data_IF_621838209899
#
_entry.id   IF_621838209899
#
_cell.length_a   1.000
_cell.length_b   1.000
_cell.length_c   1.000
_cell.angle_alpha   90.00
_cell.angle_beta   90.00
_cell.angle_gamma   90.00
#
_symmetry.space_group_name_H-M   'P 1'
#
loop_
_entity.id
_entity.type
_entity.pdbx_description
1 polymer ?
#
# COMPACT_ATOMS: atom_id res chain seq x y z
N UNK A 1 27.56 -27.79 1.94
CA UNK A 1 28.60 -28.40 0.47
C UNK A 1 29.14 -27.68 -0.36
N UNK A 2 30.35 -27.63 -1.01
CA UNK A 2 30.50 -27.04 -1.74
C UNK A 2 30.23 -27.13 -2.96
N UNK A 3 29.99 -25.85 -3.88
CA UNK A 3 29.56 -25.82 -5.64
C UNK A 3 30.12 -27.03 -6.29
N UNK A 4 31.37 -27.00 -6.10
CA UNK A 4 32.59 -27.79 -6.95
C UNK A 4 32.29 -29.25 -6.88
N UNK A 5 31.00 -29.84 -5.48
CA UNK A 5 30.84 -30.93 -5.04
C UNK A 5 29.58 -31.34 -6.33
N UNK A 6 28.95 -30.47 -7.12
CA UNK A 6 27.72 -30.82 -7.65
C UNK A 6 28.00 -31.15 -9.20
N UNK A 7 30.06 -31.27 -9.49
CA UNK A 7 30.08 -31.67 -11.00
C UNK A 7 29.91 -32.96 -11.10
N UNK A 8 29.24 -32.82 -12.52
CA UNK A 8 28.94 -34.43 -12.76
C UNK A 8 27.65 -35.16 -12.09
N UNK A 9 27.08 -34.27 -11.10
CA UNK A 9 25.88 -34.64 -10.39
C UNK A 9 24.35 -34.72 -11.83
N UNK A 10 23.62 -35.72 -11.73
CA UNK A 10 22.51 -35.66 -12.57
C UNK A 10 21.62 -34.90 -11.93
N UNK A 11 20.63 -34.13 -12.66
CA UNK A 11 19.73 -33.24 -12.24
C UNK A 11 18.87 -33.48 -13.23
N UNK A 12 17.50 -33.12 -13.04
CA UNK A 12 16.06 -33.60 -13.69
C UNK A 12 15.99 -31.83 -14.12
N UNK A 13 15.59 -31.53 -14.89
CA UNK A 13 14.95 -30.18 -15.32
C UNK A 13 13.37 -30.41 -15.99
N UNK A 14 12.89 -29.85 -15.54
CA UNK A 14 11.22 -30.07 -15.72
C UNK A 14 10.94 -30.15 -17.01
N UNK A 15 11.64 -29.12 -17.65
CA UNK A 15 11.37 -28.99 -18.99
C UNK A 15 12.44 -29.50 -20.28
N UNK A 16 13.33 -29.81 -19.56
CA UNK A 16 14.62 -30.45 -20.52
C UNK A 16 15.50 -31.69 -20.31
N UNK A 17 14.56 -32.17 -19.40
CA UNK A 17 14.38 -33.93 -18.93
C UNK A 17 15.93 -33.52 -17.99
N UNK A 18 16.76 -34.47 -18.16
CA UNK A 18 17.48 -34.91 -17.20
C UNK A 18 19.55 -33.96 -18.33
N UNK A 19 19.90 -33.76 -17.58
CA UNK A 19 21.04 -32.83 -17.30
C UNK A 19 21.99 -33.20 -16.59
N UNK A 20 23.52 -32.68 -16.83
CA UNK A 20 24.95 -33.34 -15.77
C UNK A 20 25.15 -32.12 -15.90
N UNK A 21 25.67 -31.78 -14.68
CA UNK A 21 26.63 -30.41 -14.04
C UNK A 21 28.04 -30.47 -14.78
N UNK A 22 28.20 -29.94 -15.59
CA UNK A 22 29.39 -29.53 -16.67
C UNK A 22 30.39 -28.44 -15.59
N UNK A 23 29.86 -27.43 -15.67
CA UNK A 23 30.21 -26.75 -14.57
C UNK A 23 29.75 -25.74 -13.44
N UNK A 24 30.54 -25.67 -12.42
CA UNK A 24 29.86 -25.02 -11.28
C UNK A 24 30.62 -23.42 -10.88
N UNK A 25 30.32 -22.51 -10.65
CA UNK A 25 30.90 -21.49 -10.34
C UNK A 25 30.04 -20.48 -9.29
N UNK A 26 30.87 -19.84 -8.38
CA UNK A 26 30.29 -19.52 -6.77
C UNK A 26 28.19 -18.96 -7.27
N UNK A 27 28.11 -18.21 -8.41
CA UNK A 27 27.13 -17.85 -8.69
C UNK A 27 25.83 -18.97 -9.50
N UNK A 28 26.39 -19.91 -10.20
CA UNK A 28 25.99 -20.08 -11.32
C UNK A 28 26.59 -21.63 -12.09
N UNK A 29 25.71 -22.30 -12.39
CA UNK A 29 26.14 -23.70 -12.99
C UNK A 29 25.49 -23.80 -14.20
N UNK A 30 26.55 -24.48 -14.79
CA UNK A 30 26.19 -25.08 -16.13
C UNK A 30 25.91 -26.41 -16.77
N UNK A 31 24.65 -26.75 -16.74
CA UNK A 31 23.92 -28.09 -17.54
C UNK A 31 24.09 -28.28 -18.59
N UNK A 32 24.71 -29.83 -19.14
CA UNK A 32 24.40 -29.82 -20.12
C UNK A 32 23.03 -31.01 -20.14
N UNK A 33 22.36 -30.45 -21.35
CA UNK A 33 21.12 -31.84 -21.48
C UNK A 33 21.27 -31.98 -22.60
N UNK A 34 20.65 -33.59 -23.27
CA UNK A 34 20.83 -34.05 -24.53
C UNK A 34 20.78 -33.25 -25.71
N UNK A 35 19.69 -31.90 -25.62
CA UNK A 35 19.44 -31.31 -26.50
C UNK A 35 20.45 -29.82 -26.94
N UNK A 36 20.89 -29.23 -25.59
CA UNK A 36 21.69 -28.48 -25.56
C UNK A 36 22.07 -28.17 -24.18
N UNK A 37 23.45 -27.23 -24.02
CA UNK A 37 23.85 -26.96 -22.53
C UNK A 37 23.10 -25.65 -22.28
N UNK A 38 22.61 -25.08 -20.97
CA UNK A 38 22.30 -23.58 -20.59
C UNK A 38 22.57 -23.60 -18.60
N UNK A 39 23.41 -22.35 -18.48
CA UNK A 39 23.43 -21.75 -17.30
C UNK A 39 22.21 -21.23 -16.52
N UNK A 40 22.41 -21.93 -15.46
CA UNK A 40 21.26 -21.68 -14.64
C UNK A 40 21.85 -20.84 -12.78
N UNK A 41 21.00 -19.83 -12.10
CA UNK A 41 21.33 -19.51 -11.08
C UNK A 41 21.55 -20.76 -9.38
N UNK A 42 22.68 -20.77 -8.79
CA UNK A 42 22.56 -21.21 -8.06
C UNK A 42 22.43 -20.88 -6.57
N UNK A 43 21.64 -21.09 -5.92
CA UNK A 43 20.81 -22.25 -5.75
C UNK A 43 19.65 -22.16 -5.79
N UNK A 44 19.04 -20.95 -6.18
CA UNK A 44 17.48 -20.52 -7.12
C UNK A 44 16.86 -21.73 -7.78
N UNK A 45 17.93 -21.87 -9.19
CA UNK A 45 17.16 -22.85 -10.14
C UNK A 45 16.93 -24.27 -9.02
N UNK A 46 17.25 -24.50 -8.30
CA UNK A 46 16.87 -25.91 -7.68
C UNK A 46 15.39 -25.56 -7.09
N UNK A 47 14.94 -24.26 -6.70
CA UNK A 47 13.38 -24.20 -6.34
C UNK A 47 12.39 -24.32 -7.39
N UNK A 48 13.19 -23.87 -8.59
CA UNK A 48 12.20 -23.38 -9.01
C UNK A 48 12.13 -24.33 -10.22
N UNK A 49 13.21 -25.06 -10.80
CA UNK A 49 13.06 -25.28 -12.40
C UNK A 49 14.35 -26.97 -12.72
N UNK A 50 14.93 -27.24 -11.39
CA UNK A 50 15.51 -28.20 -10.97
C UNK A 50 16.04 -29.54 -10.01
N UNK A 51 15.65 -30.80 -10.12
CA UNK A 51 16.11 -31.22 -8.99
C UNK A 51 16.97 -32.40 -9.33
N UNK A 52 18.04 -32.73 -8.05
CA UNK A 52 18.87 -33.26 -8.13
C UNK A 52 18.57 -34.62 -7.64
N UNK A 53 18.99 -35.71 -8.37
CA UNK A 53 18.65 -36.87 -8.58
C UNK A 53 18.98 -37.96 -7.54
N UNK A 54 19.94 -37.36 -6.45
CA UNK A 54 20.17 -37.71 -5.34
C UNK A 54 19.42 -37.01 -4.27
N UNK A 55 18.63 -37.88 -3.61
CA UNK A 55 17.91 -36.90 -2.13
C UNK A 55 18.71 -36.86 -1.24
N UNK A 56 19.87 -37.04 -1.05
CA UNK A 56 20.72 -36.21 -0.15
C UNK A 56 21.60 -35.41 -0.37
N UNK A 57 22.00 -34.99 -1.25
CA UNK A 57 21.94 -33.37 -2.35
C UNK A 57 21.35 -32.70 -2.31
N UNK A 58 19.77 -33.22 -2.90
CA UNK A 58 18.65 -32.16 -2.69
C UNK A 58 18.35 -31.37 -1.85
N UNK A 59 18.71 -32.63 -0.47
CA UNK A 59 18.10 -32.03 0.74
C UNK A 59 18.81 -30.70 1.33
N UNK A 60 20.68 -30.94 0.81
CA UNK A 60 21.78 -30.01 1.74
C UNK A 60 21.29 -29.20 0.63
N UNK A 61 21.27 -28.79 -0.42
CA UNK A 61 20.75 -27.59 -1.10
C UNK A 61 19.43 -26.47 -0.99
N UNK A 62 18.23 -27.62 -0.95
CA UNK A 62 17.29 -27.23 -0.43
C UNK A 62 17.58 -26.26 1.34
N UNK A 63 17.99 -26.69 1.95
CA UNK A 63 18.21 -26.37 3.14
C UNK A 63 19.30 -24.64 3.17
N UNK A 64 19.88 -24.97 2.22
CA UNK A 64 20.76 -23.90 1.51
C UNK A 64 20.34 -22.78 1.23
N UNK A 65 19.05 -22.93 0.38
CA UNK A 65 18.12 -22.26 -0.21
C UNK A 65 16.99 -21.68 0.64
N UNK A 66 16.59 -22.21 2.02
CA UNK A 66 15.41 -21.64 2.58
C UNK A 66 16.53 -20.80 3.93
N UNK A 67 17.85 -21.11 3.99
CA UNK A 67 18.92 -20.30 4.89
C UNK A 67 19.11 -19.41 3.89
N UNK A 68 18.99 -19.23 2.91
CA UNK A 68 19.46 -17.81 1.98
C UNK A 68 17.75 -16.96 1.86
N UNK A 69 17.40 -17.84 1.56
CA UNK A 69 15.80 -17.27 1.97
C UNK A 69 14.96 -16.36 2.92
N UNK A 70 15.79 -17.06 4.16
CA UNK A 70 15.57 -16.06 5.76
C UNK A 70 16.38 -15.38 6.07
N UNK A 71 17.34 -15.47 5.52
CA UNK A 71 18.75 -14.14 5.75
C UNK A 71 17.72 -13.18 4.66
N UNK A 72 17.34 -13.48 3.42
CA UNK A 72 17.06 -12.25 2.33
C UNK A 72 15.88 -11.66 3.30
N UNK A 73 14.85 -12.42 3.83
CA UNK A 73 13.92 -12.12 4.37
C UNK A 73 14.08 -11.35 5.84
N UNK A 74 14.57 -11.72 6.73
CA UNK A 74 15.61 -10.91 8.08
C UNK A 74 15.98 -9.90 7.51
N UNK A 75 16.92 -9.91 6.19
CA UNK A 75 17.55 -8.27 5.68
C UNK A 75 16.48 -7.34 5.30
N UNK A 76 15.30 -7.98 4.35
CA UNK A 76 14.29 -7.28 4.40
C UNK A 76 13.79 -6.77 5.07
N UNK A 77 13.61 -7.15 6.30
CA UNK A 77 12.68 -6.89 7.67
C UNK A 77 13.33 -6.14 8.36
N UNK A 78 14.97 -5.93 8.52
CA UNK A 78 15.67 -5.11 9.12
C UNK A 78 16.03 -3.76 8.03
N UNK A 79 15.88 -3.98 6.96
CA UNK A 79 15.93 -2.32 6.11
C UNK A 79 14.78 -2.18 6.36
N UNK A 80 13.64 -2.96 6.36
CA UNK A 80 12.55 -1.74 6.17
C UNK A 80 11.88 -1.18 7.77
N UNK A 81 12.25 -2.10 8.33
CA UNK A 81 12.45 -1.61 10.39
C UNK A 81 13.58 -0.24 10.43
N UNK A 82 14.94 -0.46 9.60
CA UNK A 82 15.88 0.73 9.59
C UNK A 82 15.39 1.62 9.14
N UNK A 83 14.62 1.49 8.09
CA UNK A 83 13.62 2.37 7.55
C UNK A 83 12.62 3.16 7.99
N UNK A 84 12.08 2.68 8.87
CA UNK A 84 11.23 3.32 9.56
C UNK A 84 12.02 3.94 10.89
N UNK A 85 12.80 4.04 11.58
CA UNK A 85 13.57 3.95 12.21
C UNK A 85 14.30 5.40 12.06
N UNK A 86 15.06 4.98 10.65
CA UNK A 86 15.75 6.68 10.24
C UNK A 86 14.42 7.57 10.04
N UNK A 87 13.92 7.08 9.55
CA UNK A 87 12.02 7.72 8.55
C UNK A 87 11.95 8.41 10.40
N UNK A 88 11.62 7.66 11.44
CA UNK A 88 11.40 7.97 13.16
C UNK A 88 12.71 9.51 13.46
N UNK A 89 13.79 8.96 13.20
CA UNK A 89 15.07 9.52 13.54
C UNK A 89 14.53 11.00 12.62
N UNK A 90 14.63 11.15 11.40
CA UNK A 90 14.24 12.14 10.61
C UNK A 90 13.39 13.23 11.61
N UNK A 91 12.13 12.30 11.76
CA UNK A 91 11.46 13.68 12.72
C UNK A 91 11.58 13.44 14.05
N UNK A 92 12.62 13.20 14.73
CA UNK A 92 12.94 13.73 16.16
C UNK A 92 13.77 14.57 15.68
N UNK A 93 14.83 14.53 14.74
CA UNK A 93 16.01 15.10 14.75
C UNK A 93 15.92 16.47 13.41
N UNK A 94 14.59 16.60 13.20
CA UNK A 94 14.09 18.02 13.41
C UNK A 94 14.68 18.90 14.48
N UNK A 95 15.41 19.99 14.18
CA UNK A 95 15.27 20.76 15.25
C UNK A 95 14.49 21.61 15.59
N UNK A 96 13.72 21.28 17.28
CA UNK A 96 12.57 21.81 17.40
C UNK A 96 12.85 23.06 17.45
N UNK A 97 12.74 24.34 16.51
CA UNK A 97 12.43 25.44 16.65
C UNK A 97 10.67 25.40 16.62
N UNK A 98 10.47 25.04 17.75
CA UNK A 98 8.81 25.50 18.25
C UNK A 98 8.43 26.60 18.52
N UNK A 99 8.34 27.10 17.10
CA UNK A 99 7.12 27.96 16.67
C UNK A 99 6.08 26.67 16.58
N UNK A 100 4.96 27.07 17.48
CA UNK A 100 3.68 25.74 17.57
C UNK A 100 3.01 26.70 16.40
N UNK A 101 3.29 26.79 15.06
CA UNK A 101 2.30 27.11 13.88
C UNK A 101 1.01 25.78 13.83
N UNK A 102 -0.31 26.21 14.28
CA UNK A 102 -1.20 25.73 14.62
C UNK A 102 -1.64 24.89 13.51
N UNK A 103 -1.79 23.75 13.80
CA UNK A 103 -2.12 23.02 11.89
C UNK A 103 -2.83 23.55 11.04
N UNK A 104 -3.50 24.31 11.57
CA UNK A 104 -4.06 25.18 10.39
C UNK A 104 -3.35 26.46 9.40
N UNK A 105 -2.47 26.52 10.29
CA UNK A 105 -1.19 27.52 9.38
C UNK A 105 -0.31 26.87 8.07
N UNK A 106 -1.32 25.20 8.13
CA UNK A 106 -0.50 24.77 6.49
C UNK A 106 -1.73 24.57 6.01
N UNK A 107 -2.75 24.78 6.27
CA UNK A 107 -3.38 24.61 4.90
C UNK A 107 -3.90 25.88 4.49
N UNK A 108 -4.52 25.88 2.76
CA UNK A 108 -5.11 27.10 2.37
C UNK A 108 -5.89 27.60 2.57
N UNK A 109 -6.37 28.76 2.34
CA UNK A 109 -7.61 29.62 3.00
C UNK A 109 -8.83 29.01 2.37
N UNK A 110 -8.65 28.03 1.38
CA UNK A 110 -10.45 27.17 0.88
C UNK A 110 -10.74 25.42 1.63
N UNK A 111 -9.41 25.24 2.13
CA UNK A 111 -9.85 24.28 3.06
C UNK A 111 -10.60 24.80 4.18
N UNK A 112 -11.26 25.55 4.49
CA UNK A 112 -12.02 25.75 5.66
C UNK A 112 -11.80 24.72 6.80
N UNK A 113 -10.70 25.18 7.46
CA UNK A 113 -9.76 24.63 8.45
C UNK A 113 -11.06 24.37 9.89
N UNK A 114 -11.47 25.54 9.75
CA UNK A 114 -12.53 25.69 11.00
C UNK A 114 -13.36 24.35 11.31
N UNK A 115 -13.46 23.48 10.33
CA UNK A 115 -14.78 22.07 10.38
C UNK A 115 -14.03 21.44 10.76
N UNK A 116 -12.41 20.95 10.79
CA UNK A 116 -11.62 20.11 10.87
C UNK A 116 -11.81 19.72 12.33
N UNK A 117 -12.51 18.72 12.60
CA UNK A 117 -12.07 17.97 13.92
C UNK A 117 -10.86 17.38 14.57
N UNK A 118 -10.18 17.32 15.19
CA UNK A 118 -9.30 17.78 16.44
C UNK A 118 -8.72 16.42 17.08
N UNK A 119 -9.86 15.93 16.95
CA UNK A 119 -10.11 14.49 18.16
C UNK A 119 -11.16 13.57 17.48
N UNK A 120 -11.14 12.48 17.82
CA UNK A 120 -10.05 11.38 18.20
C UNK A 120 -9.29 11.26 17.20
N UNK A 121 -7.37 11.07 17.43
CA UNK A 121 -6.91 10.72 16.52
C UNK A 121 -6.62 9.14 16.54
N UNK A 122 -6.70 8.78 15.68
CA UNK A 122 -6.08 7.29 15.56
C UNK A 122 -4.88 6.86 14.97
N UNK A 123 -4.42 5.57 14.71
CA UNK A 123 -3.38 4.85 13.73
C UNK A 123 -3.83 4.15 12.65
N UNK A 124 -3.28 3.87 11.55
CA UNK A 124 -4.00 3.22 10.98
C UNK A 124 -4.59 1.66 11.09
N UNK A 125 -4.05 1.27 12.22
CA UNK A 125 -4.45 0.12 13.38
C UNK A 125 -5.54 0.22 13.55
N UNK A 126 -5.61 1.14 13.99
CA UNK A 126 -7.12 1.47 15.35
C UNK A 126 -8.30 1.63 14.77
N UNK A 127 -8.31 2.60 13.11
CA UNK A 127 -9.42 2.64 11.97
C UNK A 127 -9.44 1.17 11.61
N UNK A 128 -8.35 0.27 10.90
CA UNK A 128 -8.63 -1.22 10.84
C UNK A 128 -9.51 -2.25 11.59
N UNK A 129 -9.49 -1.77 13.18
CA UNK A 129 -9.91 -2.56 13.98
C UNK A 129 -10.81 -2.05 14.43
N UNK A 130 -11.23 -0.94 14.83
CA UNK A 130 -12.48 -0.48 14.39
C UNK A 130 -13.54 -0.61 13.71
N UNK A 131 -13.35 -0.50 12.50
CA UNK A 131 -14.26 -0.37 11.85
C UNK A 131 -14.57 -2.05 10.77
N UNK A 132 -13.53 -3.08 11.32
CA UNK A 132 -13.27 -4.13 10.09
C UNK A 132 -12.99 -4.08 8.80
N UNK A 133 -11.86 -2.97 8.56
CA UNK A 133 -11.61 -2.55 7.39
C UNK A 133 -10.23 -2.63 7.35
N UNK A 134 -9.43 -3.30 5.49
CA UNK A 134 -8.18 -3.34 5.63
C UNK A 134 -7.92 -1.86 4.39
N UNK A 135 -6.67 -0.76 5.26
CA UNK A 135 -6.51 0.15 4.33
C UNK A 135 -5.13 -0.37 3.73
N UNK A 136 -5.65 -0.40 2.47
CA UNK A 136 -4.95 -0.65 1.30
C UNK A 136 -4.13 1.00 0.68
N UNK A 137 -2.93 0.46 -0.47
CA UNK A 137 -1.86 1.37 -0.99
C UNK A 137 -1.79 2.62 0.10
N UNK A 138 -1.59 3.72 -0.71
CA UNK A 138 -1.35 5.08 -0.18
C UNK A 138 -2.39 5.44 1.47
N UNK A 139 -3.19 3.94 1.75
CA UNK A 139 -3.76 4.28 3.36
C UNK A 139 -4.89 5.64 3.10
N UNK A 140 -5.57 6.03 1.81
CA UNK A 140 -6.38 6.76 1.44
C UNK A 140 -7.73 6.11 0.74
N UNK A 141 -9.02 6.51 0.35
CA UNK A 141 -9.45 5.78 -0.56
C UNK A 141 -11.33 5.10 0.24
N UNK A 142 -12.13 4.60 -0.42
CA UNK A 142 -13.13 4.39 0.31
C UNK A 142 -13.27 2.55 0.27
N UNK A 143 -13.21 2.34 1.81
CA UNK A 143 -13.09 0.94 2.70
C UNK A 143 -14.29 0.61 2.47
N UNK A 144 -15.33 -0.41 1.85
CA UNK A 144 -16.60 -1.31 2.13
C UNK A 144 -16.49 -1.92 3.32
N UNK A 145 -17.74 -2.23 3.93
CA UNK A 145 -18.37 -3.68 5.12
C UNK A 145 -19.66 -3.49 4.64
N UNK A 146 -20.27 -4.85 5.01
CA UNK A 146 -21.41 -4.82 5.10
C UNK A 146 -22.47 -3.76 5.30
N UNK A 147 -22.21 -3.32 6.54
CA UNK A 147 -22.84 -1.73 7.19
C UNK A 147 -22.19 -0.98 6.87
N UNK A 148 -20.86 -0.58 6.48
CA UNK A 148 -20.10 0.70 6.75
C UNK A 148 -19.42 0.88 5.28
N UNK A 149 -19.21 2.08 5.07
CA UNK A 149 -18.25 3.12 4.27
C UNK A 149 -17.57 3.72 4.65
N UNK A 150 -16.27 3.72 5.05
CA UNK A 150 -15.58 4.28 5.58
C UNK A 150 -14.24 5.08 4.66
N UNK A 151 -14.74 6.52 4.72
CA UNK A 151 -13.93 6.87 3.63
C UNK A 151 -12.90 8.25 4.34
N UNK A 152 -11.47 7.26 3.45
CA UNK A 152 -10.34 8.34 4.07
C UNK A 152 -9.56 9.39 2.89
N UNK A 153 -9.81 10.08 3.58
CA UNK A 153 -8.93 11.69 2.62
C UNK A 153 -7.83 11.88 2.92
N UNK A 154 -6.73 12.20 2.56
CA UNK A 154 -5.40 12.43 2.37
C UNK A 154 -4.97 14.02 2.70
N UNK A 155 -3.88 14.20 3.40
CA UNK A 155 -3.14 15.69 3.27
C UNK A 155 -2.05 15.57 3.49
N UNK A 156 -1.49 15.55 2.48
CA UNK A 156 0.37 15.42 2.44
C UNK A 156 1.29 17.37 2.87
N UNK A 157 1.86 16.60 3.33
CA UNK A 157 2.68 18.06 4.24
C UNK A 157 4.06 18.57 3.19
N UNK A 158 4.03 18.99 2.84
CA UNK A 158 5.45 19.78 1.27
C UNK A 158 5.60 21.26 2.26
N UNK A 159 7.20 21.37 1.59
CA UNK A 159 7.46 22.70 2.07
C UNK A 159 6.77 23.82 2.45
N UNK A 160 5.91 24.21 1.10
CA UNK A 160 5.00 25.47 1.16
C UNK A 160 3.37 25.51 1.89
N UNK A 161 2.94 23.99 2.28
CA UNK A 161 2.22 23.98 3.00
C UNK A 161 1.25 22.56 2.68
N UNK A 162 0.06 22.35 2.94
CA UNK A 162 -0.36 21.16 2.76
C UNK A 162 -1.22 21.16 1.44
N UNK A 163 -1.04 20.33 0.83
CA UNK A 163 -1.70 19.53 -0.16
C UNK A 163 -2.97 18.43 -0.33
N UNK A 164 -3.91 18.66 -0.36
CA UNK A 164 -5.17 18.02 -0.54
C UNK A 164 -6.29 17.91 -1.90
N UNK A 165 -6.73 17.08 -1.87
CA UNK A 165 -7.53 17.13 -2.60
C UNK A 165 -9.32 17.20 -2.65
N UNK A 166 -9.27 16.83 -1.22
CA UNK A 166 -10.81 16.87 -0.44
C UNK A 166 -10.43 18.29 0.39
N UNK A 167 -11.86 18.75 0.64
CA UNK A 167 -11.46 19.65 1.53
C UNK A 167 -13.05 19.88 2.12
N UNK A 168 -12.85 20.89 3.44
CA UNK A 168 -14.31 21.68 3.80
C UNK A 168 -14.83 22.17 3.02
N UNK A 169 -15.91 22.78 2.58
CA UNK A 169 -16.56 23.71 2.04
C UNK A 169 -16.99 25.01 3.23
N UNK A 170 -17.26 26.01 2.72
CA UNK A 170 -17.53 27.19 3.84
C UNK A 170 -18.84 26.86 4.41
N UNK A 171 -19.60 26.33 3.88
CA UNK A 171 -20.79 26.12 4.81
C UNK A 171 -20.90 24.67 6.01
N UNK A 172 -19.53 23.66 5.55
CA UNK A 172 -19.74 22.79 6.63
C UNK A 172 -20.24 21.36 6.29
N UNK A 173 -20.04 21.05 4.87
CA UNK A 173 -19.85 20.02 4.42
C UNK A 173 -18.42 19.44 3.36
N UNK A 174 -18.46 18.51 3.97
CA UNK A 174 -16.84 17.76 2.77
C UNK A 174 -16.70 17.91 1.75
N UNK A 175 -16.61 18.02 0.49
CA UNK A 175 -16.07 17.42 -0.78
C UNK A 175 -14.91 16.49 -0.63
N UNK A 176 -15.79 15.42 -1.33
CA UNK A 176 -14.46 14.30 -1.27
C UNK A 176 -14.15 13.25 -2.55
N UNK A 177 -13.22 13.38 -3.10
CA UNK A 177 -12.83 12.62 -4.42
C UNK A 177 -13.26 11.03 -4.64
N UNK A 178 -14.10 10.92 -5.95
CA UNK A 178 -14.40 9.53 -6.07
C UNK A 178 -12.79 8.25 -6.15
N UNK A 179 -12.85 7.37 -6.39
CA UNK A 179 -12.02 6.34 -6.54
C UNK A 179 -12.10 6.12 -8.04
N UNK A 180 -11.13 6.04 -8.81
CA UNK A 180 -10.39 5.80 -10.05
C UNK A 180 -9.25 6.78 -10.76
N UNK A 181 -7.98 6.13 -11.48
CA UNK A 181 -6.51 6.42 -11.15
C UNK A 181 -6.91 7.07 -12.89
N UNK A 182 -7.68 6.30 -13.93
CA UNK A 182 -7.23 6.16 -15.32
C UNK A 182 -8.00 6.54 -15.81
N UNK A 183 -8.63 7.77 -16.74
CA UNK A 183 -9.61 7.86 -17.50
C UNK A 183 -10.55 8.52 -16.67
N UNK A 184 -12.09 8.64 -17.34
CA UNK A 184 -13.34 9.11 -16.75
C UNK A 184 -13.52 8.31 -15.38
N UNK A 185 -13.55 8.69 -13.99
CA UNK A 185 -13.94 8.06 -13.28
C UNK A 185 -15.27 6.59 -13.72
N UNK A 186 -16.11 6.13 -13.14
CA UNK A 186 -16.61 5.33 -13.33
C UNK A 186 -17.52 4.82 -11.92
N UNK A 187 -18.71 4.66 -11.65
CA UNK A 187 -19.33 4.55 -11.16
C UNK A 187 -19.90 3.01 -10.80
N UNK A 188 -18.47 2.60 -10.45
CA UNK A 188 -17.68 0.99 -9.95
C UNK A 188 -18.46 1.23 -8.64
N UNK A 189 -18.51 -0.18 -8.17
CA UNK A 189 -18.39 -0.68 -6.61
C UNK A 189 -18.02 0.64 -5.56
N UNK A 190 -17.03 1.22 -5.59
CA UNK A 190 -16.58 1.98 -4.44
C UNK A 190 -17.07 3.17 -4.64
N UNK A 191 -17.53 3.96 -5.76
CA UNK A 191 -17.93 5.50 -6.13
C UNK A 191 -19.07 4.68 -5.53
N UNK A 192 -20.26 3.92 -6.02
CA UNK A 192 -21.55 3.13 -5.86
C UNK A 192 -21.79 3.09 -4.60
N UNK A 193 -20.52 3.06 -4.06
CA UNK A 193 -21.33 2.54 -1.90
C UNK A 193 -21.52 3.72 -1.65
N UNK A 194 -20.77 5.21 -2.10
CA UNK A 194 -21.29 6.24 -1.31
C UNK A 194 -22.69 6.67 -1.59
N UNK A 195 -23.19 6.47 -2.90
CA UNK A 195 -24.75 6.56 -3.71
C UNK A 195 -25.58 6.25 -3.13
N UNK A 196 -25.28 4.69 -2.62
CA UNK A 196 -26.59 3.53 -2.31
C UNK A 196 -25.89 3.59 -0.80
N UNK A 197 -25.21 4.24 -0.25
CA UNK A 197 -25.14 4.18 1.47
C UNK A 197 -26.12 4.08 2.06
N UNK A 198 -27.20 5.13 2.05
CA UNK A 198 -28.58 5.72 2.58
C UNK A 198 -29.49 4.35 2.63
N UNK A 199 -29.72 3.88 0.87
CA UNK A 199 -30.87 2.81 0.84
C UNK A 199 -30.13 1.38 1.26
N UNK A 200 -29.06 1.09 1.37
CA UNK A 200 -28.07 0.10 1.48
C UNK A 200 -28.20 -0.11 3.53
N UNK A 201 -28.70 0.94 3.78
CA UNK A 201 -28.38 0.47 5.74
C UNK A 201 -26.85 1.11 6.03
N UNK A 202 -26.20 1.65 5.29
CA UNK A 202 -24.64 1.51 5.16
C UNK A 202 -24.33 2.96 6.20
N UNK A 203 -23.17 3.27 7.17
CA UNK A 203 -23.51 4.36 7.89
C UNK A 203 -21.72 4.91 6.69
N UNK A 204 -21.76 6.02 6.91
CA UNK A 204 -20.96 6.62 5.98
C UNK A 204 -20.00 7.02 7.05
N UNK A 205 -18.19 6.66 7.42
CA UNK A 205 -17.54 6.93 8.65
C UNK A 205 -16.70 8.62 7.61
N UNK A 206 -15.67 9.35 8.00
CA UNK A 206 -15.40 9.85 7.11
C UNK A 206 -13.43 10.29 8.10
N UNK A 207 -12.63 9.88 7.67
CA UNK A 207 -11.13 10.30 8.06
C UNK A 207 -10.61 11.07 7.26
N UNK A 208 -9.47 12.41 8.23
CA UNK A 208 -8.82 12.96 7.53
C UNK A 208 -7.53 12.60 7.85
N UNK A 209 -6.40 12.00 7.17
CA UNK A 209 -5.38 11.29 7.49
C UNK A 209 -3.97 12.26 6.98
N UNK A 210 -3.16 12.56 7.98
CA UNK A 210 -1.81 13.64 7.34
C UNK A 210 -0.92 12.30 7.68
N UNK A 211 -0.72 11.34 8.06
CA UNK A 211 0.33 9.97 8.63
C UNK A 211 0.11 9.47 8.33
N UNK A 212 0.68 7.82 8.62
CA UNK A 212 -0.12 6.32 9.08
C UNK A 212 -0.25 6.29 10.39
N UNK A 213 -0.22 7.56 11.30
CA UNK A 213 0.06 7.17 12.56
C UNK A 213 -1.37 8.82 13.26
N UNK A 214 -1.90 9.29 12.09
CA UNK A 214 -2.45 10.48 12.09
C UNK A 214 -3.52 10.57 11.59
N UNK A 215 -4.89 9.56 11.78
CA UNK A 215 -6.25 9.76 11.61
C UNK A 215 -7.35 10.51 12.17
N UNK A 216 -7.37 11.74 11.70
CA UNK A 216 -8.59 12.49 12.39
C UNK A 216 -9.80 12.27 11.86
N UNK A 217 -10.51 11.55 12.93
CA UNK A 217 -11.91 10.69 13.06
C UNK A 217 -12.88 12.34 12.74
N UNK A 218 -13.42 12.53 12.11
CA UNK A 218 -14.63 13.51 11.60
C UNK A 218 -15.67 13.35 12.22
N UNK A 219 -16.15 12.48 11.88
CA UNK A 219 -17.51 11.81 12.14
C UNK A 219 -18.21 11.00 10.76
N UNK A 220 -19.67 10.51 11.53
CA UNK A 220 -21.11 10.21 10.58
C UNK A 220 -21.29 11.07 9.86
N UNK A 221 -21.85 11.19 8.43
CA UNK A 221 -21.91 11.95 7.13
C UNK A 221 -22.81 10.86 6.37
N UNK A 222 -23.55 12.29 5.69
CA UNK A 222 -24.82 11.27 4.38
C UNK A 222 -24.31 12.09 3.24
N UNK A 223 -24.41 11.82 1.74
CA UNK A 223 -24.29 12.04 0.75
C UNK A 223 -25.43 12.94 0.29
N UNK A 224 -25.16 14.00 0.52
CA UNK A 224 -26.19 15.54 -0.08
C UNK A 224 -26.48 14.92 -1.82
N UNK A 225 -25.12 15.43 -2.40
CA UNK A 225 -25.23 14.80 -4.06
C UNK A 225 -24.01 14.47 -3.92
N UNK A 226 -23.94 14.36 -5.46
CA UNK A 226 -22.78 14.49 -6.16
C UNK A 226 -22.46 14.77 -7.89
N UNK A 227 -21.53 15.76 -8.13
CA UNK A 227 -21.15 15.95 -9.35
C UNK A 227 -19.70 15.24 -10.03
N UNK A 228 -19.54 16.03 -11.07
CA UNK A 228 -17.76 15.39 -11.80
C UNK A 228 -17.35 17.03 -11.90
N UNK A 229 -15.97 17.25 -12.01
CA UNK A 229 -14.80 18.19 -12.36
C UNK A 229 -14.35 17.79 -13.39
N UNK A 230 -13.66 18.26 -14.09
CA UNK A 230 -11.96 18.06 -14.96
C UNK A 230 -11.16 18.28 -14.33
N UNK A 231 -10.30 16.74 -13.83
CA UNK A 231 -9.04 17.35 -13.55
C UNK A 231 -8.24 16.41 -14.44
N UNK A 232 -6.70 15.87 -13.46
CA UNK A 232 -6.01 15.22 -14.85
C UNK A 232 -5.72 13.85 -13.86
N UNK A 233 -5.54 12.80 -14.61
CA UNK A 233 -5.05 11.37 -14.43
C UNK A 233 -3.46 11.20 -14.29
N UNK A 234 -2.89 9.84 -13.55
CA UNK A 234 -1.74 9.73 -13.51
C UNK A 234 -0.91 10.09 -14.45
N UNK A 235 -1.80 10.03 -15.96
CA UNK A 235 -1.11 10.30 -16.61
C UNK A 235 -0.75 11.61 -17.36
N UNK A 236 -1.74 12.87 -16.48
CA UNK A 236 -1.69 13.96 -17.01
C UNK A 236 -2.71 14.10 -18.16
N UNK A 237 -3.75 13.42 -18.02
CA UNK A 237 -4.66 13.37 -19.02
C UNK A 237 -5.77 13.73 -18.44
N UNK A 238 -6.75 14.78 -18.91
CA UNK A 238 -8.09 15.45 -18.61
C UNK A 238 -8.74 14.41 -18.69
N UNK A 239 -9.67 13.76 -17.38
CA UNK A 239 -10.75 13.01 -16.94
C UNK A 239 -11.59 13.48 -16.32
N UNK A 240 -13.34 13.48 -16.29
CA UNK A 240 -13.82 13.27 -14.79
C UNK A 240 -13.40 12.54 -13.74
N UNK A 241 -13.57 13.46 -13.16
CA UNK A 241 -13.49 12.71 -11.65
C UNK A 241 -14.74 13.10 -10.66
N UNK A 242 -15.19 12.03 -10.00
CA UNK A 242 -16.50 12.38 -9.36
C UNK A 242 -16.12 13.28 -8.12
N UNK A 243 -17.39 14.08 -7.46
CA UNK A 243 -17.48 14.90 -6.60
C UNK A 243 -18.15 14.62 -5.70
N UNK A 244 -18.17 14.00 -4.41
CA UNK A 244 -19.00 13.69 -3.77
C UNK A 244 -19.54 14.82 -2.38
N UNK A 245 -20.70 15.40 -2.11
CA UNK A 245 -20.68 16.55 -1.21
C UNK A 245 -21.41 15.58 -0.22
N UNK A 246 -20.73 15.32 1.06
CA UNK A 246 -21.06 14.90 2.24
C UNK A 246 -21.58 16.00 3.69
N UNK A 247 -22.56 15.88 3.97
CA UNK A 247 -22.98 16.42 4.98
C UNK A 247 -23.01 15.80 6.57
N UNK A 248 -22.45 16.33 7.45
CA UNK A 248 -21.90 15.80 8.72
C UNK A 248 -23.40 15.75 9.67
N UNK A 249 -23.36 14.43 10.04
CA UNK A 249 -24.45 14.41 11.00
C UNK A 249 -24.62 14.70 12.11
N UNK A 250 -25.46 14.69 13.15
CA UNK A 250 -25.49 15.81 14.13
C UNK A 250 -26.05 13.72 14.59
N UNK A 251 -25.45 12.99 15.51
CA UNK A 251 -26.48 12.09 16.12
C UNK A 251 -26.91 13.00 17.49
N UNK A 252 -28.38 12.91 17.75
CA UNK A 252 -28.69 13.61 18.87
C UNK A 252 -28.18 12.33 19.55
N UNK A 253 -27.86 13.08 20.45
CA UNK A 253 -27.47 12.05 21.91
C UNK A 253 -28.46 11.65 22.87
#
# INVERSE_FOLDING_TARGET
MRITDLLNVKVKHKVYGIGIITEASDNHLTIKFVAKESKFIYPDAFEQFIEAEDASVQAEIMEEVNNKKLATKVQQQATEEARKTEEERRITDVPVKRNRKRIEDGFGPDYNVRHLARQPILTYQQVEEQFGIKIAGFGRGINRTSSTVVLISSVDRKKAGFVYHDHWTSDGDYMYSGEGKTGDQKMTIGNRAIVDAERDGKIIHLFVKFSPQEYYYQGVFSLVNYTYEDDKDESGNVRKEYKFRLRKQHLEE
#
